data_IF_289516195031
#
_entry.id   IF_289516195031
#
_cell.length_a   1.000
_cell.length_b   1.000
_cell.length_c   1.000
_cell.angle_alpha   90.00
_cell.angle_beta   90.00
_cell.angle_gamma   90.00
#
_symmetry.space_group_name_H-M   'P 1'
#
loop_
_entity.id
_entity.type
_entity.pdbx_description
1 polymer ?
#
# COMPACT_ATOMS: atom_id res chain seq x y z
N UNK A 1 -22.15 2.33 -6.96
CA UNK A 1 -22.61 1.49 -5.37
C UNK A 1 -21.94 -0.26 -5.59
N UNK A 2 -22.82 -0.67 -6.70
CA UNK A 2 -22.20 -2.31 -6.47
C UNK A 2 -20.77 -2.55 -6.86
N UNK A 3 -20.50 -1.57 -7.32
CA UNK A 3 -18.67 -2.07 -7.80
C UNK A 3 -18.20 -1.63 -6.22
N UNK A 4 -17.93 -0.59 -6.16
CA UNK A 4 -17.90 0.13 -4.78
C UNK A 4 -18.01 -1.30 -3.71
N UNK A 5 -18.85 -2.02 -3.53
CA UNK A 5 -19.39 -2.85 -2.81
C UNK A 5 -18.23 -4.09 -2.86
N UNK A 6 -17.83 -4.23 -4.11
CA UNK A 6 -17.06 -5.41 -4.57
C UNK A 6 -15.87 -5.27 -4.27
N UNK A 7 -15.40 -3.96 -4.67
CA UNK A 7 -14.16 -3.45 -4.36
C UNK A 7 -13.62 -3.87 -2.84
N UNK A 8 -14.43 -3.50 -1.35
CA UNK A 8 -14.38 -3.47 -0.43
C UNK A 8 -14.31 -5.22 -0.56
N UNK A 9 -14.95 -6.28 -1.08
CA UNK A 9 -14.49 -7.65 -1.02
C UNK A 9 -13.56 -8.16 -1.90
N UNK A 10 -12.51 -7.30 -2.17
CA UNK A 10 -11.40 -7.65 -2.77
C UNK A 10 -10.43 -8.68 -2.19
N UNK A 11 -10.19 -10.41 -2.06
CA UNK A 11 -9.28 -10.81 -1.31
C UNK A 11 -7.95 -10.10 -1.50
N UNK A 12 -8.08 -9.93 -2.98
CA UNK A 12 -6.47 -9.89 -3.62
C UNK A 12 -5.87 -8.41 -3.31
N UNK A 13 -6.76 -7.03 -3.14
CA UNK A 13 -6.50 -6.33 -2.43
C UNK A 13 -6.25 -6.43 -1.45
N UNK A 14 -7.20 -7.08 -0.34
CA UNK A 14 -6.98 -7.62 1.28
C UNK A 14 -5.36 -8.22 1.42
N UNK A 15 -5.02 -9.38 0.63
CA UNK A 15 -4.10 -9.97 0.57
C UNK A 15 -2.46 -8.82 0.53
N UNK A 16 -2.54 -8.30 -0.36
CA UNK A 16 -1.46 -7.26 -0.74
C UNK A 16 -1.68 -5.94 0.52
N UNK A 17 -2.84 -5.70 1.24
CA UNK A 17 -2.77 -4.53 1.90
C UNK A 17 -1.85 -5.15 3.28
N UNK A 18 -2.49 -6.57 3.46
CA UNK A 18 -2.00 -7.73 4.77
C UNK A 18 -0.17 -7.69 4.92
N UNK A 19 -0.42 -7.78 3.26
CA UNK A 19 1.59 -8.54 3.40
C UNK A 19 2.49 -7.06 3.77
N UNK A 20 1.41 -5.83 3.27
CA UNK A 20 2.38 -4.45 3.31
C UNK A 20 2.27 -3.79 4.96
N UNK A 21 1.49 -4.53 5.32
CA UNK A 21 1.63 -4.36 6.57
C UNK A 21 2.19 -4.90 7.73
N UNK A 22 2.66 -5.90 7.23
CA UNK A 22 3.36 -6.77 7.68
C UNK A 22 5.15 -6.48 7.14
N UNK A 23 5.17 -5.86 6.09
CA UNK A 23 6.67 -5.09 5.80
C UNK A 23 6.64 -3.59 6.30
N UNK A 24 5.54 -3.10 6.61
CA UNK A 24 6.01 -1.92 7.57
C UNK A 24 6.22 -2.10 9.13
N UNK A 25 5.98 -3.35 9.84
CA UNK A 25 6.03 -3.66 10.78
C UNK A 25 7.43 -4.56 11.04
N UNK A 26 7.62 -5.17 10.15
CA UNK A 26 8.85 -5.74 9.82
C UNK A 26 10.28 -4.62 9.86
N UNK A 27 9.58 -3.92 9.28
CA UNK A 27 10.92 -2.26 9.28
C UNK A 27 11.10 -1.45 10.40
N UNK A 28 9.54 -1.78 10.72
CA UNK A 28 10.21 -0.63 12.16
C UNK A 28 10.85 -1.72 13.57
N UNK A 29 10.09 -2.67 13.36
CA UNK A 29 10.65 -3.44 14.34
C UNK A 29 12.60 -3.71 14.18
N UNK A 30 12.65 -3.73 12.93
CA UNK A 30 14.13 -3.46 12.64
C UNK A 30 15.00 -2.17 12.65
N UNK A 31 14.09 -1.07 12.61
CA UNK A 31 14.35 0.43 13.27
C UNK A 31 14.68 0.47 14.93
N UNK A 32 13.72 -0.27 15.71
CA UNK A 32 14.11 0.06 16.89
C UNK A 32 15.20 -1.34 17.23
N UNK A 33 15.48 -2.23 16.64
CA UNK A 33 16.87 -2.79 17.22
C UNK A 33 18.08 -1.87 16.35
N UNK A 34 17.79 -0.93 15.39
CA UNK A 34 19.36 -0.28 15.22
C UNK A 34 19.04 1.55 15.51
N UNK A 35 18.10 1.33 16.25
CA UNK A 35 18.44 2.69 16.56
C UNK A 35 19.26 3.82 17.25
N UNK A 36 19.45 4.61 16.42
CA UNK A 36 20.43 5.64 16.88
C UNK A 36 21.77 5.25 15.80
N UNK A 37 21.88 4.37 15.11
CA UNK A 37 22.27 4.36 13.82
C UNK A 37 22.32 4.86 12.65
N UNK A 38 22.97 5.89 11.94
CA UNK A 38 22.67 6.44 10.35
C UNK A 38 21.72 5.09 9.15
N UNK A 39 21.69 4.55 9.07
CA UNK A 39 21.16 3.74 8.16
C UNK A 39 20.33 2.84 8.85
N UNK A 40 19.49 3.16 10.51
CA UNK A 40 18.22 2.65 10.94
C UNK A 40 16.82 2.40 9.79
N UNK A 41 16.71 4.06 9.60
CA UNK A 41 15.51 4.50 9.42
C UNK A 41 15.12 3.79 7.79
N UNK A 42 16.58 3.12 6.88
CA UNK A 42 16.86 3.21 5.65
C UNK A 42 15.12 2.31 4.92
N UNK A 43 15.34 1.31 5.63
CA UNK A 43 14.21 0.20 4.97
C UNK A 43 12.27 0.79 5.05
N UNK A 44 12.57 1.28 6.62
CA UNK A 44 11.49 2.24 6.74
C UNK A 44 10.89 3.32 5.71
N UNK A 45 11.73 4.35 5.47
CA UNK A 45 11.90 5.04 4.47
C UNK A 45 11.63 5.01 3.49
N UNK A 46 12.59 3.71 2.93
CA UNK A 46 12.06 2.79 1.32
C UNK A 46 10.53 2.16 1.54
N UNK A 47 9.70 1.71 2.39
CA UNK A 47 8.66 1.30 2.17
C UNK A 47 7.87 1.86 2.24
N UNK A 48 8.23 3.13 3.27
CA UNK A 48 7.17 4.53 3.27
C UNK A 48 6.74 5.55 2.01
N UNK A 49 8.45 5.04 0.65
CA UNK A 49 8.36 5.73 -0.16
C UNK A 49 7.09 6.64 -1.13
N UNK A 50 5.95 5.99 -1.03
CA UNK A 50 4.72 6.53 -1.73
C UNK A 50 3.96 7.66 -0.97
N UNK A 51 3.66 7.30 0.80
CA UNK A 51 3.37 8.17 1.30
C UNK A 51 4.41 9.73 1.29
N UNK A 52 5.87 9.46 1.73
CA UNK A 52 7.03 10.71 1.91
C UNK A 52 7.09 11.30 0.51
N UNK A 53 6.76 10.50 -0.75
CA UNK A 53 6.44 11.64 -1.71
C UNK A 53 5.57 12.18 -1.91
N UNK A 54 4.32 11.71 -1.44
CA UNK A 54 3.07 12.38 -1.40
C UNK A 54 2.69 13.60 -0.29
N UNK A 55 3.52 13.37 0.31
CA UNK A 55 3.85 14.49 1.93
C UNK A 55 4.68 15.53 1.34
N UNK A 56 5.71 15.15 0.32
CA UNK A 56 6.34 15.86 0.14
C UNK A 56 6.52 16.81 -1.30
N UNK A 57 5.17 16.33 -1.87
CA UNK A 57 4.51 17.24 -3.15
C UNK A 57 3.43 18.01 -2.03
N UNK A 58 2.65 17.66 -1.55
CA UNK A 58 1.61 18.56 -0.18
C UNK A 58 2.31 19.14 0.21
N UNK A 59 3.38 19.12 0.87
CA UNK A 59 4.39 20.28 1.56
C UNK A 59 5.33 21.45 0.87
N UNK A 60 5.17 21.18 -0.16
CA UNK A 60 5.97 22.32 -0.97
C UNK A 60 7.37 22.04 -1.09
N UNK A 61 7.95 20.65 -0.80
CA UNK A 61 9.08 20.07 -1.00
C UNK A 61 9.35 19.80 0.32
N UNK A 62 9.56 19.94 1.32
CA UNK A 62 9.96 19.26 2.64
C UNK A 62 8.74 18.71 3.69
N UNK A 63 9.41 16.86 3.63
CA UNK A 63 8.64 16.51 4.36
C UNK A 63 9.94 15.20 4.49
N UNK A 64 9.54 15.59 6.22
CA UNK A 64 10.88 14.57 7.22
C UNK A 64 9.85 13.32 7.64
N UNK A 65 10.87 12.39 7.42
CA UNK A 65 9.66 10.90 8.40
C UNK A 65 11.17 10.16 8.66
N UNK A 66 10.80 9.90 9.81
CA UNK A 66 11.81 8.65 10.57
C UNK A 66 11.10 8.28 11.29
N UNK A 67 11.50 6.93 11.81
CA UNK A 67 10.81 5.46 12.51
C UNK A 67 10.73 6.21 14.07
N UNK A 68 11.29 7.77 14.70
CA UNK A 68 11.58 8.60 15.55
C UNK A 68 10.12 8.99 15.66
N UNK A 69 9.49 9.28 14.98
CA UNK A 69 8.29 10.40 14.56
C UNK A 69 7.19 8.93 14.41
N UNK A 70 6.33 8.33 15.34
CA UNK A 70 5.31 6.54 15.66
C UNK A 70 4.12 7.29 14.71
N UNK A 71 3.90 8.77 15.27
CA UNK A 71 2.88 9.16 14.46
C UNK A 71 2.58 9.28 12.50
N UNK A 72 4.02 9.50 12.55
CA UNK A 72 4.38 9.42 11.25
C UNK A 72 3.97 8.63 10.50
N UNK A 73 4.91 7.09 11.18
CA UNK A 73 5.01 6.35 10.31
C UNK A 73 3.45 5.25 10.69
N UNK A 74 2.59 5.46 11.58
CA UNK A 74 1.33 5.11 11.35
C UNK A 74 0.81 5.63 10.52
N UNK A 75 0.89 6.89 10.19
CA UNK A 75 -0.56 7.93 8.81
C UNK A 75 0.55 6.97 7.56
N UNK A 76 1.56 6.70 7.90
CA UNK A 76 2.46 6.26 6.33
C UNK A 76 1.80 4.43 5.68
N UNK A 77 1.84 3.93 7.17
CA UNK A 77 1.27 2.30 7.03
C UNK A 77 -0.04 2.46 6.59
N UNK A 78 -0.84 3.33 7.01
CA UNK A 78 -2.45 3.10 6.86
C UNK A 78 -2.51 3.73 5.08
N UNK A 79 -1.53 4.90 4.88
CA UNK A 79 -1.84 5.36 3.44
C UNK A 79 -1.47 4.23 2.76
N UNK A 80 -0.27 4.09 2.58
CA UNK A 80 0.13 2.87 1.75
C UNK A 80 -0.54 1.62 1.48
N UNK A 81 -1.38 0.93 2.99
CA UNK A 81 -1.92 -0.02 3.12
C UNK A 81 -3.48 0.33 2.13
N UNK A 82 -3.71 1.62 1.90
CA UNK A 82 -5.07 2.20 1.64
C UNK A 82 -4.12 1.80 0.05
N UNK A 83 -3.96 2.21 -0.56
CA UNK A 83 -3.24 2.64 -1.94
C UNK A 83 -3.09 0.99 -2.65
N UNK A 84 -2.45 0.22 -1.78
CA UNK A 84 -2.23 -1.22 -2.30
C UNK A 84 -3.80 -2.28 -2.06
N UNK A 85 -4.09 -1.88 -1.05
CA UNK A 85 -5.43 -2.25 -1.24
C UNK A 85 -6.43 -1.78 -2.38
N UNK A 86 -6.57 -0.46 -2.62
CA UNK A 86 -7.25 0.05 -3.83
C UNK A 86 -6.39 -0.47 -5.15
N UNK A 87 -5.39 -0.34 -5.45
CA UNK A 87 -4.65 -1.16 -6.39
C UNK A 87 -4.54 -2.50 -6.98
N UNK A 88 -4.64 -3.97 -5.43
CA UNK A 88 -5.28 -5.08 -6.00
C UNK A 88 -6.66 -5.01 -5.79
N UNK A 89 -7.44 -4.25 -5.81
CA UNK A 89 -9.30 -4.66 -6.14
C UNK A 89 -9.36 -3.74 -7.29
N UNK A 90 -8.46 -2.77 -8.10
CA UNK A 90 -8.54 -2.66 -9.44
C UNK A 90 -8.16 -3.72 -10.14
N UNK A 91 -6.58 -4.42 -10.04
CA UNK A 91 -6.11 -5.07 -11.18
C UNK A 91 -7.53 -6.18 -10.66
N UNK A 92 -8.22 -6.92 -9.57
CA UNK A 92 -9.43 -8.01 -9.55
C UNK A 92 -10.27 -7.77 -10.09
N UNK A 93 -10.51 -6.48 -10.21
CA UNK A 93 -11.61 -5.89 -10.78
C UNK A 93 -11.38 -6.19 -12.59
N UNK A 94 -10.19 -5.57 -13.07
CA UNK A 94 -9.74 -6.03 -14.48
C UNK A 94 -9.92 -6.98 -14.81
N UNK A 95 -9.76 -8.14 -13.93
CA UNK A 95 -9.10 -9.43 -13.97
C UNK A 95 -10.84 -10.14 -14.40
N UNK A 96 -11.73 -9.82 -13.29
CA UNK A 96 -13.43 -10.22 -13.76
C UNK A 96 -13.78 -9.81 -15.04
N UNK A 97 -13.35 -8.54 -15.44
CA UNK A 97 -14.00 -7.97 -16.63
C UNK A 97 -12.97 -8.64 -18.05
N UNK A 98 -12.04 -8.77 -17.89
CA UNK A 98 -11.44 -9.70 -19.07
C UNK A 98 -12.16 -10.92 -19.23
N UNK A 99 -12.66 -12.09 -17.77
CA UNK A 99 -12.79 -13.13 -17.95
C UNK A 99 -14.07 -12.95 -18.91
N UNK A 100 -15.09 -11.87 -17.92
CA UNK A 100 -16.58 -12.00 -18.73
C UNK A 100 -16.60 -11.90 -20.29
N UNK A 101 -15.73 -11.01 -20.45
CA UNK A 101 -15.33 -10.65 -22.20
C UNK A 101 -14.99 -11.83 -23.04
N UNK A 102 -13.64 -12.70 -22.34
CA UNK A 102 -13.33 -14.02 -22.82
C UNK A 102 -14.80 -14.77 -23.06
N UNK A 103 -15.43 -14.94 -21.94
CA UNK A 103 -16.42 -16.26 -21.52
C UNK A 103 -17.80 -15.99 -22.75
N UNK A 104 -17.84 -13.98 -22.90
CA UNK A 104 -18.88 -13.85 -23.62
C UNK A 104 -18.39 -14.12 -25.44
N UNK A 105 -17.50 -14.08 -25.44
CA UNK A 105 -16.86 -14.59 -26.79
C UNK A 105 -17.33 -15.93 -27.12
N UNK A 106 -16.64 -16.81 -26.26
CA UNK A 106 -16.77 -17.96 -26.44
C UNK A 106 -18.26 -18.66 -26.05
N UNK A 107 -19.47 -18.06 -25.64
CA UNK A 107 -20.76 -17.99 -26.17
C UNK A 107 -21.10 -17.94 -27.48
N UNK A 108 -20.29 -17.27 -28.54
CA UNK A 108 -21.39 -16.89 -29.49
C UNK A 108 -20.38 -17.56 -30.79
N UNK A 109 -19.45 -18.20 -30.50
CA UNK A 109 -18.66 -19.23 -31.31
C UNK A 109 -19.72 -20.46 -31.23
#
# INVERSE_FOLDING_TARGET
>A
MRAVLRALKSLTGAAFAALYAAAFIAAYVDYLGKAGQWFADVWLVLIALPFTATMRALAGGSFDFSGDATARVVAGAVFCCAIVYVGGALIEAIARALLRVATAGWRKA
#
